data_IF_272642646853
#
_entry.id   IF_272642646853
#
_cell.length_a   1.000
_cell.length_b   1.000
_cell.length_c   1.000
_cell.angle_alpha   90.00
_cell.angle_beta   90.00
_cell.angle_gamma   90.00
#
_symmetry.space_group_name_H-M   'P 1'
#
loop_
_entity.id
_entity.type
_entity.pdbx_description
1 polymer ?
#
# COMPACT_ATOMS: atom_id res chain seq x y z
N UNK A 1 3.80 -11.60 13.27
CA UNK A 1 2.46 -10.73 12.87
C UNK A 1 1.14 -10.50 13.34
N UNK A 2 0.59 -9.90 13.00
CA UNK A 2 -0.67 -9.29 13.60
C UNK A 2 -1.56 -9.50 13.15
N UNK A 3 -2.59 -9.82 13.80
CA UNK A 3 -3.76 -10.34 13.30
C UNK A 3 -5.19 -9.33 13.03
N UNK A 4 -5.48 -8.91 12.09
CA UNK A 4 -6.68 -7.86 11.90
C UNK A 4 -8.44 -8.38 11.66
N UNK A 5 -9.21 -7.55 11.77
CA UNK A 5 -10.32 -7.40 11.80
C UNK A 5 -10.50 -6.73 10.23
N UNK A 6 -11.32 -7.45 9.17
CA UNK A 6 -11.79 -6.61 7.71
C UNK A 6 -12.72 -7.57 7.33
N UNK A 7 -13.29 -6.77 6.53
CA UNK A 7 -14.16 -7.06 5.50
C UNK A 7 -13.02 -7.03 3.74
N UNK A 8 -13.39 -8.28 3.39
CA UNK A 8 -12.87 -8.92 2.19
C UNK A 8 -12.91 -7.68 1.02
N UNK A 9 -12.18 -7.18 0.67
CA UNK A 9 -11.96 -6.25 -0.74
C UNK A 9 -12.69 -5.18 0.18
N UNK A 10 -12.75 -4.57 1.08
CA UNK A 10 -12.45 -3.43 1.98
C UNK A 10 -11.08 -2.76 1.75
N UNK A 11 -10.91 -1.27 2.07
CA UNK A 11 -9.62 -1.03 2.23
C UNK A 11 -8.99 -0.43 3.41
N UNK A 12 -10.24 -1.08 4.66
CA UNK A 12 -10.10 -0.43 5.98
C UNK A 12 -9.78 -1.56 6.68
N UNK A 13 -8.78 -1.44 7.62
CA UNK A 13 -9.06 -2.59 8.93
C UNK A 13 -10.23 -2.12 9.70
N UNK A 14 -11.17 -3.00 9.98
CA UNK A 14 -11.85 -2.65 11.08
C UNK A 14 -11.21 -2.62 12.70
N UNK A 15 -10.60 -3.33 13.08
CA UNK A 15 -9.64 -3.04 14.11
C UNK A 15 -8.41 -3.87 13.98
N UNK A 16 -7.49 -3.85 14.82
CA UNK A 16 -6.32 -4.72 15.60
C UNK A 16 -6.66 -6.07 16.10
N UNK A 17 -6.35 -7.57 15.75
CA UNK A 17 -6.94 -8.42 16.64
C UNK A 17 -6.00 -8.52 18.15
N UNK A 18 -6.59 -8.79 19.07
CA UNK A 18 -5.61 -9.67 20.48
C UNK A 18 -5.76 -10.67 20.61
N UNK A 19 -5.11 -11.82 21.13
CA UNK A 19 -5.53 -12.85 21.29
C UNK A 19 -5.72 -13.00 22.71
N UNK A 20 -6.68 -13.49 23.01
CA UNK A 20 -7.41 -13.85 24.02
C UNK A 20 -7.48 -15.50 25.09
N UNK A 21 -7.37 -15.77 24.26
CA UNK A 21 -7.36 -17.21 24.33
C UNK A 21 -6.81 -18.21 23.67
N UNK A 22 -6.74 -19.98 23.41
CA UNK A 22 -6.40 -20.63 22.73
C UNK A 22 -7.55 -20.44 21.42
N UNK A 23 -6.46 -20.11 20.26
CA UNK A 23 -7.75 -19.57 18.94
C UNK A 23 -8.34 -18.76 19.33
N UNK A 24 -8.66 -18.15 20.09
CA UNK A 24 -9.63 -16.77 20.61
C UNK A 24 -9.04 -15.48 20.60
N UNK A 25 -9.52 -14.50 19.74
CA UNK A 25 -9.77 -13.37 19.22
C UNK A 25 -10.48 -12.81 19.45
N UNK A 26 -10.17 -11.13 19.93
CA UNK A 26 -10.90 -10.36 20.10
C UNK A 26 -10.39 -8.82 19.47
N UNK A 27 -11.07 -7.77 19.16
CA UNK A 27 -10.70 -6.81 18.62
C UNK A 27 -9.76 -5.58 19.90
N UNK A 28 -9.24 -5.42 19.39
CA UNK A 28 -8.14 -4.40 20.35
C UNK A 28 -8.88 -3.35 20.89
N UNK A 29 -9.55 -2.90 20.01
CA UNK A 29 -10.37 -1.46 20.99
C UNK A 29 -11.53 -1.55 21.46
N UNK A 30 -12.45 -2.69 21.41
CA UNK A 30 -13.88 -2.78 21.36
C UNK A 30 -13.87 -3.81 22.75
N UNK A 31 -12.86 -4.42 22.32
CA UNK A 31 -12.91 -6.36 23.05
C UNK A 31 -13.98 -7.41 22.26
N UNK A 32 -14.62 -6.73 21.01
CA UNK A 32 -15.78 -7.85 20.57
C UNK A 32 -14.87 -9.00 19.61
N UNK A 33 -15.85 -10.29 19.72
CA UNK A 33 -15.03 -11.42 19.00
C UNK A 33 -15.62 -11.19 17.47
N UNK A 34 -15.09 -12.16 16.44
CA UNK A 34 -15.67 -12.04 15.30
C UNK A 34 -17.24 -12.18 15.07
N UNK A 35 -17.81 -13.15 15.55
CA UNK A 35 -19.51 -12.99 15.52
C UNK A 35 -20.03 -11.63 15.98
N UNK A 36 -19.46 -11.14 17.33
CA UNK A 36 -20.40 -9.59 17.34
C UNK A 36 -19.91 -8.15 16.37
N UNK A 37 -18.84 -8.55 15.75
CA UNK A 37 -17.80 -7.59 14.91
C UNK A 37 -19.01 -7.68 13.82
N UNK A 38 -19.33 -9.14 13.26
CA UNK A 38 -20.07 -9.60 11.91
C UNK A 38 -21.29 -9.07 12.32
N UNK A 39 -21.54 -8.78 13.22
CA UNK A 39 -23.46 -7.94 13.42
C UNK A 39 -23.52 -6.78 12.60
N UNK A 40 -22.36 -5.60 12.82
CA UNK A 40 -22.24 -4.59 12.71
C UNK A 40 -21.02 -4.32 11.21
N UNK A 41 -20.38 -5.43 10.63
CA UNK A 41 -19.61 -5.74 9.24
C UNK A 41 -20.21 -6.54 8.76
N UNK A 42 -21.37 -6.87 8.48
CA UNK A 42 -21.01 -8.59 7.92
C UNK A 42 -20.04 -8.58 6.51
N UNK A 43 -19.95 -10.34 6.19
CA UNK A 43 -18.83 -10.67 5.93
C UNK A 43 -17.51 -9.76 6.85
N UNK A 44 -17.11 -9.66 7.55
CA UNK A 44 -15.57 -9.42 8.50
C UNK A 44 -15.27 -11.17 8.44
N UNK A 45 -14.28 -11.15 8.94
CA UNK A 45 -13.32 -12.07 8.84
C UNK A 45 -12.22 -11.73 9.72
N UNK A 46 -11.31 -12.27 10.11
CA UNK A 46 -10.17 -12.68 10.95
C UNK A 46 -9.02 -13.12 10.53
N UNK A 47 -8.22 -12.44 9.85
CA UNK A 47 -7.00 -12.89 9.25
C UNK A 47 -5.48 -11.88 9.47
N UNK A 48 -4.71 -12.04 8.68
CA UNK A 48 -2.92 -11.69 9.13
C UNK A 48 -3.12 -10.20 7.86
N UNK A 49 -2.92 -9.22 8.76
CA UNK A 49 -1.77 -7.82 8.36
C UNK A 49 -1.43 -7.67 6.90
N UNK A 50 -0.56 -8.44 7.17
CA UNK A 50 0.50 -8.51 5.84
C UNK A 50 -0.82 -9.46 4.49
N UNK A 51 -1.40 -9.92 4.96
CA UNK A 51 -2.66 -10.45 3.91
C UNK A 51 -3.29 -9.65 3.33
N UNK A 52 -3.92 -9.13 4.18
CA UNK A 52 -4.78 -7.72 3.92
C UNK A 52 -3.78 -6.78 3.16
N UNK A 53 -2.78 -6.21 3.63
CA UNK A 53 -2.53 -4.87 2.95
C UNK A 53 -1.94 -5.25 1.88
N UNK A 54 -1.48 -6.87 1.36
CA UNK A 54 -1.05 -7.15 -0.21
C UNK A 54 -2.13 -7.32 -1.41
N UNK A 55 -3.82 -8.38 -0.39
CA UNK A 55 -5.06 -8.17 -1.22
C UNK A 55 -4.94 -6.73 -1.51
N UNK A 56 -5.21 -5.45 -0.45
CA UNK A 56 -5.18 -4.08 -0.91
C UNK A 56 -4.74 -3.36 -2.06
N UNK A 57 -3.15 -3.88 -2.07
CA UNK A 57 -2.46 -3.44 -2.98
C UNK A 57 -2.88 -3.94 -4.57
N UNK A 58 -3.37 -5.55 -4.30
CA UNK A 58 -3.20 -6.16 -5.61
C UNK A 58 -5.20 -5.62 -5.86
N UNK A 59 -5.44 -5.34 -5.21
CA UNK A 59 -7.07 -4.88 -5.96
C UNK A 59 -6.98 -3.07 -6.66
N UNK A 60 -6.14 -2.30 -5.85
CA UNK A 60 -6.26 -1.08 -5.82
C UNK A 60 -4.84 -0.39 -6.29
N UNK A 61 -3.60 -1.16 -6.45
CA UNK A 61 -2.53 -0.80 -6.98
C UNK A 61 -2.85 -0.54 -8.14
N UNK A 62 -1.62 0.15 -8.78
CA UNK A 62 -1.82 0.46 -10.26
C UNK A 62 -0.09 0.64 -10.89
N UNK A 63 -0.51 0.07 -12.42
CA UNK A 63 0.95 -0.20 -12.74
C UNK A 63 1.79 1.20 -13.18
N UNK A 64 2.87 1.10 -13.41
CA UNK A 64 3.62 2.52 -13.33
C UNK A 64 2.71 3.29 -14.35
N UNK A 65 2.89 4.43 -14.39
CA UNK A 65 2.63 5.27 -15.65
C UNK A 65 2.89 6.64 -15.96
N UNK A 66 3.15 6.81 -17.28
CA UNK A 66 4.18 7.70 -17.11
C UNK A 66 3.70 9.20 -17.39
N UNK A 67 4.19 9.97 -16.63
CA UNK A 67 4.11 11.32 -16.54
C UNK A 67 4.69 12.38 -17.29
N UNK A 68 4.88 13.83 -16.85
CA UNK A 68 5.21 14.80 -17.28
C UNK A 68 6.26 14.94 -16.52
N UNK A 69 7.66 15.89 -16.63
CA UNK A 69 8.39 16.11 -15.22
C UNK A 69 7.66 17.33 -14.51
N UNK A 70 7.28 18.21 -14.92
CA UNK A 70 6.29 18.96 -13.95
C UNK A 70 5.94 18.97 -12.96
N UNK A 71 5.16 17.56 -12.92
CA UNK A 71 4.46 16.70 -11.85
C UNK A 71 5.01 16.24 -11.22
N UNK A 72 6.20 15.49 -11.62
CA UNK A 72 7.02 14.82 -11.04
C UNK A 72 7.81 15.90 -9.37
N UNK A 73 8.34 17.32 -10.07
CA UNK A 73 8.85 17.99 -9.61
C UNK A 73 7.66 18.63 -8.36
N UNK A 74 6.58 19.18 -9.40
CA UNK A 74 4.95 19.83 -8.09
C UNK A 74 5.35 18.40 -6.95
N UNK A 75 4.99 17.39 -6.92
CA UNK A 75 4.88 16.41 -5.99
C UNK A 75 6.17 16.21 -5.18
N UNK A 76 7.63 16.50 -5.89
CA UNK A 76 8.65 16.72 -4.80
C UNK A 76 8.76 17.84 -4.27
N UNK A 77 8.33 18.84 -4.73
CA UNK A 77 8.23 20.27 -3.66
C UNK A 77 7.26 20.26 -2.92
N UNK A 78 5.74 19.50 -2.89
CA UNK A 78 4.91 19.69 -2.15
C UNK A 78 4.27 18.97 -1.01
N UNK A 79 4.55 17.72 -1.12
CA UNK A 79 4.44 16.28 -0.28
C UNK A 79 5.66 15.99 0.30
N UNK A 80 4.97 15.46 1.36
CA UNK A 80 5.64 14.71 2.26
C UNK A 80 6.42 13.35 1.90
N UNK A 81 8.11 13.11 1.93
CA UNK A 81 8.15 12.25 1.28
C UNK A 81 8.38 11.43 2.35
N UNK A 82 8.15 10.43 2.64
CA UNK A 82 8.36 9.15 3.42
C UNK A 82 9.36 8.34 3.05
N UNK A 83 10.41 8.33 1.80
CA UNK A 83 11.40 8.25 1.46
C UNK A 83 11.86 8.67 0.23
N UNK A 84 13.16 8.54 0.43
CA UNK A 84 13.39 9.13 -1.21
C UNK A 84 14.94 8.77 -1.40
N UNK A 85 15.83 7.78 -2.69
CA UNK A 85 16.92 7.17 -3.12
C UNK A 85 17.28 7.88 -4.76
N UNK A 86 18.57 8.69 -4.56
CA UNK A 86 19.02 9.05 -5.68
C UNK A 86 20.13 7.80 -6.16
N UNK A 87 19.51 6.73 -7.43
CA UNK A 87 20.80 5.63 -7.65
C UNK A 87 20.76 5.40 -8.99
N UNK A 88 22.10 5.03 -9.01
CA UNK A 88 22.09 4.59 -10.79
C UNK A 88 21.48 4.10 -11.90
N UNK A 89 20.06 3.72 -11.54
CA UNK A 89 18.90 3.81 -12.17
C UNK A 89 18.38 4.46 -12.31
N UNK A 90 18.50 5.62 -11.59
CA UNK A 90 17.52 6.74 -11.48
C UNK A 90 17.26 7.19 -10.09
N UNK A 91 16.55 8.35 -10.03
CA UNK A 91 15.66 8.93 -8.53
C UNK A 91 14.13 8.40 -8.40
N UNK A 92 14.43 8.06 -7.72
CA UNK A 92 12.63 7.70 -7.05
C UNK A 92 12.18 8.23 -5.59
N UNK A 93 10.70 8.46 -5.61
CA UNK A 93 10.39 8.78 -3.59
C UNK A 93 9.28 8.05 -3.73
N UNK A 94 8.57 8.05 -2.31
CA UNK A 94 7.95 7.24 -1.98
C UNK A 94 6.91 9.03 -1.21
N UNK A 95 5.49 8.92 -0.86
CA UNK A 95 4.81 9.75 -0.34
C UNK A 95 4.46 9.49 0.82
N UNK A 96 4.48 9.84 1.65
CA UNK A 96 4.23 9.96 3.42
C UNK A 96 2.43 9.09 3.09
N UNK A 97 1.79 10.38 2.53
CA UNK A 97 0.34 10.30 2.16
C UNK A 97 -0.78 8.96 1.70
N UNK A 98 -1.36 8.31 2.60
CA UNK A 98 -2.35 7.74 2.12
C UNK A 98 -3.08 7.73 0.99
N UNK A 99 -2.81 7.40 -0.25
CA UNK A 99 -4.08 8.16 -1.42
C UNK A 99 -5.49 7.32 -1.10
N UNK A 100 -5.14 5.88 -1.13
CA UNK A 100 -6.47 4.61 -1.18
C UNK A 100 -5.85 3.43 0.09
N UNK A 101 -6.53 3.62 1.00
CA UNK A 101 -6.71 2.36 2.05
C UNK A 101 -5.09 3.52 2.81
N UNK A 102 -4.45 2.17 3.06
CA UNK A 102 -2.78 2.20 3.20
C UNK A 102 -1.80 2.59 1.75
N UNK A 103 -2.77 2.68 0.38
CA UNK A 103 -1.68 2.73 -0.29
C UNK A 103 -0.91 4.30 -1.17
N UNK A 104 0.21 4.49 -0.93
CA UNK A 104 1.03 5.46 -1.02
C UNK A 104 1.40 5.96 -2.76
N UNK A 105 1.55 6.89 -3.10
CA UNK A 105 2.02 7.43 -4.41
C UNK A 105 3.23 7.15 -4.60
N UNK A 106 4.07 6.67 -5.39
CA UNK A 106 5.28 6.58 -6.13
C UNK A 106 6.01 6.98 -6.75
N UNK A 107 6.41 7.92 -7.22
CA UNK A 107 7.50 8.59 -7.81
C UNK A 107 8.96 8.28 -8.55
N UNK A 108 9.11 8.23 -9.92
CA UNK A 108 10.57 7.83 -10.29
C UNK A 108 10.55 8.37 -11.70
N UNK A 109 12.27 8.88 -11.75
CA UNK A 109 12.28 9.54 -12.90
C UNK A 109 14.20 8.93 -13.24
N UNK A 110 13.89 8.93 -14.33
CA UNK A 110 15.50 8.55 -14.89
C UNK A 110 15.43 8.84 -16.48
N UNK A 111 16.57 8.98 -17.09
CA UNK A 111 16.60 9.46 -19.10
C UNK A 111 16.02 10.15 -19.01
N UNK A 112 15.82 11.46 -18.34
CA UNK A 112 14.40 12.83 -18.91
C UNK A 112 12.64 11.85 -18.88
N UNK A 113 13.05 10.80 -18.16
CA UNK A 113 11.65 9.86 -18.59
C UNK A 113 10.91 9.79 -16.88
N UNK A 114 9.49 9.82 -16.65
CA UNK A 114 9.06 10.07 -15.33
C UNK A 114 7.95 9.07 -15.16
N UNK A 115 7.33 8.78 -13.98
CA UNK A 115 6.48 7.46 -13.70
C UNK A 115 5.62 7.93 -12.14
N UNK A 116 4.66 7.55 -12.29
CA UNK A 116 4.04 7.38 -10.86
C UNK A 116 3.46 5.90 -10.71
N UNK A 117 2.84 6.09 -9.43
CA UNK A 117 1.96 4.40 -9.26
C UNK A 117 1.60 4.77 -8.04
N UNK A 118 0.72 3.86 -7.14
CA UNK A 118 -0.15 3.14 -5.98
C UNK A 118 0.66 2.04 -5.86
N UNK A 119 1.45 1.90 -4.48
CA UNK A 119 1.97 1.07 -4.24
C UNK A 119 1.90 0.78 -2.67
N UNK A 120 2.17 -0.48 -1.68
CA UNK A 120 2.44 0.00 -0.33
C UNK A 120 3.41 1.01 -0.02
N UNK A 121 3.44 1.48 1.46
CA UNK A 121 4.50 2.10 1.38
C UNK A 121 5.76 1.43 2.01
N UNK A 122 5.47 0.53 2.57
CA UNK A 122 6.74 -1.07 2.22
C UNK A 122 7.35 -0.88 1.29
N UNK A 123 7.07 -0.74 -0.07
CA UNK A 123 7.87 -0.62 -1.38
C UNK A 123 9.43 -0.17 -1.37
N UNK A 124 10.34 -1.04 -1.63
CA UNK A 124 11.73 -0.82 -1.67
C UNK A 124 12.20 -0.16 -3.34
N UNK A 125 13.18 0.62 -2.93
CA UNK A 125 13.62 0.92 -4.17
C UNK A 125 13.60 0.59 -5.43
N UNK A 126 14.01 -0.90 -5.14
CA UNK A 126 14.65 -1.74 -5.93
C UNK A 126 13.48 -2.56 -6.60
N UNK A 127 12.16 -2.65 -6.00
CA UNK A 127 10.97 -3.14 -6.71
C UNK A 127 10.43 -2.13 -7.26
N UNK A 128 10.53 -1.20 -6.96
CA UNK A 128 9.88 0.39 -7.77
C UNK A 128 10.51 0.34 -9.13
N UNK A 129 11.89 0.13 -9.61
CA UNK A 129 12.76 -0.03 -10.52
C UNK A 129 12.20 -1.68 -10.94
N UNK A 130 12.15 -2.38 -10.63
CA UNK A 130 11.89 -3.83 -11.02
C UNK A 130 10.31 -3.07 -12.15
N UNK A 131 9.00 -2.96 -11.09
CA UNK A 131 8.24 -2.84 -11.70
C UNK A 131 7.81 -1.89 -12.72
N UNK A 132 9.01 -1.09 -13.06
CA UNK A 132 9.00 0.25 -14.25
C UNK A 132 9.65 -0.54 -15.74
N UNK A 133 10.52 -1.55 -15.20
CA UNK A 133 11.44 -2.49 -16.33
C UNK A 133 10.49 -3.37 -16.51
N UNK A 134 9.82 -3.94 -15.84
CA UNK A 134 8.86 -4.96 -16.24
C UNK A 134 7.84 -4.47 -17.43
N UNK A 135 7.21 -3.00 -16.90
CA UNK A 135 5.76 -2.58 -17.74
C UNK A 135 6.45 -1.48 -19.39
N UNK A 136 8.26 -1.69 -19.12
CA UNK A 136 8.64 -1.14 -20.39
C UNK A 136 8.77 -2.99 -21.04
N UNK A 137 9.35 -3.83 -20.77
CA UNK A 137 9.99 -4.93 -21.29
C UNK A 137 8.47 -5.70 -22.22
N UNK A 138 7.25 -4.88 -21.44
CA UNK A 138 5.82 -5.37 -22.04
C UNK A 138 5.23 -4.73 -23.32
N UNK A 139 6.13 -3.90 -23.78
CA UNK A 139 5.43 -2.35 -24.52
C UNK A 139 6.13 -2.93 -25.72
N UNK A 140 7.35 -3.03 -25.75
CA UNK A 140 8.32 -3.58 -27.23
C UNK A 140 7.67 -5.46 -27.94
#
# INVERSE_FOLDING_TARGET
MQKVFYVPGQTAIIDYARQIGPNAWAARATWLMLPEIQVRHPGAVLGDEVGFLQAQEAAHGTQPARITETRYDFALSRAQVLDYNAGEAGDSFILQAPEVGDLVRVYARSSGRYWTFLALPTITHCEIWQRIHQQGAAAD
#
